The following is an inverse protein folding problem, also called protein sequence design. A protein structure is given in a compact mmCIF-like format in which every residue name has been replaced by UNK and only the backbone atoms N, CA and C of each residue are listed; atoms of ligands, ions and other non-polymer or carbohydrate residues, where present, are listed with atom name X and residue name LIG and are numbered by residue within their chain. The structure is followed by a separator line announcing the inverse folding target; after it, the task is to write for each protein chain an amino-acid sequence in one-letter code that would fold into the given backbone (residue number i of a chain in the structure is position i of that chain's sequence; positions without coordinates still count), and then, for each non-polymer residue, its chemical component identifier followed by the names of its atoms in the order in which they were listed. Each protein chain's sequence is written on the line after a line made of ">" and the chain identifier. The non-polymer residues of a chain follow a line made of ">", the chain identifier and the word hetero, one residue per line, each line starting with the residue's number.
data_IF_401431026503
#
_entry.id   IF_401431026503
#
_cell.length_a   1.000
_cell.length_b   1.000
_cell.length_c   1.000
_cell.angle_alpha   90.00
_cell.angle_beta   90.00
_cell.angle_gamma   90.00
#
_symmetry.space_group_name_H-M   'P 1'
#
loop_
_entity.id
_entity.type
_entity.pdbx_description
1 polymer ?
#
# COMPACT_ATOMS: atom_id res chain seq x y z
N UNK A 1 -3.59 -8.93 20.42
CA UNK A 1 -3.37 -8.00 19.97
C UNK A 1 -2.89 -8.05 18.46
N UNK A 2 -3.83 -7.69 17.76
CA UNK A 2 -3.86 -8.16 15.82
C UNK A 2 -2.83 -7.02 15.36
N UNK A 3 -1.89 -6.84 14.33
CA UNK A 3 -1.15 -5.96 13.85
C UNK A 3 -1.85 -5.95 12.35
N UNK A 4 -1.28 -4.93 11.72
CA UNK A 4 -1.44 -4.59 10.44
C UNK A 4 -0.57 -3.49 9.94
N UNK A 5 0.14 -3.03 8.69
CA UNK A 5 0.94 -2.48 8.01
C UNK A 5 0.20 -1.21 8.18
N UNK A 6 0.17 -0.25 8.29
CA UNK A 6 -0.61 0.97 8.17
C UNK A 6 0.34 1.88 7.24
N UNK A 7 -0.41 2.13 6.71
CA UNK A 7 -0.34 2.71 4.91
C UNK A 7 -1.07 4.21 4.93
N UNK A 8 -0.65 5.31 5.37
CA UNK A 8 -0.96 6.72 6.08
C UNK A 8 -1.53 7.21 4.81
N UNK A 9 -0.72 6.89 3.33
CA UNK A 9 -0.75 7.52 2.24
C UNK A 9 -0.33 9.11 2.28
N UNK A 10 -1.26 10.23 1.61
CA UNK A 10 0.11 11.19 1.59
C UNK A 10 -0.53 12.37 2.33
N UNK A 11 -2.52 12.54 2.20
CA UNK A 11 -2.63 13.68 2.74
C UNK A 11 -3.09 13.38 3.93
N UNK A 12 -3.07 12.46 4.74
CA UNK A 12 -3.36 12.21 6.15
C UNK A 12 -2.30 12.79 6.78
N UNK A 13 -1.09 12.83 6.51
CA UNK A 13 0.39 12.81 7.28
C UNK A 13 0.57 14.60 7.32
N UNK A 14 0.06 14.86 6.05
CA UNK A 14 0.28 16.05 5.85
C UNK A 14 -0.67 17.62 5.78
N UNK A 15 -2.08 17.12 6.34
CA UNK A 15 -3.09 18.14 6.41
C UNK A 15 -3.86 17.62 7.23
N UNK A 16 -4.33 16.13 7.67
CA UNK A 16 -5.44 15.58 8.38
C UNK A 16 -5.13 14.68 9.38
N UNK A 17 -4.24 15.37 10.16
CA UNK A 17 -3.32 14.90 11.38
C UNK A 17 -4.15 14.19 12.88
N UNK A 18 -5.08 15.04 12.71
CA UNK A 18 -6.30 14.62 13.60
C UNK A 18 -6.82 13.23 13.09
N UNK A 19 -6.88 12.89 11.60
CA UNK A 19 -7.88 11.15 11.35
C UNK A 19 -6.92 10.17 11.67
N UNK A 20 -5.54 10.39 11.85
CA UNK A 20 -4.30 9.89 11.91
C UNK A 20 -4.47 9.45 13.64
N UNK A 21 -4.71 10.81 14.58
CA UNK A 21 -4.67 10.18 15.91
C UNK A 21 -6.00 9.94 16.00
N UNK A 22 -6.96 10.24 15.64
CA UNK A 22 -8.50 9.43 15.89
C UNK A 22 -7.94 7.45 15.65
N UNK A 23 -7.30 7.54 14.36
CA UNK A 23 -7.94 6.07 14.26
C UNK A 23 -6.68 5.15 14.75
N UNK A 24 -5.25 5.47 15.13
CA UNK A 24 -4.79 4.80 15.98
C UNK A 24 -5.01 4.57 17.78
N UNK A 25 -6.08 5.71 18.04
CA UNK A 25 -7.27 5.25 19.31
C UNK A 25 -8.05 4.48 19.40
N UNK A 26 -8.88 4.76 18.31
CA UNK A 26 -9.65 3.81 18.01
C UNK A 26 -8.96 2.36 17.76
N UNK A 27 -7.86 2.18 17.01
CA UNK A 27 -7.24 0.48 16.97
C UNK A 27 -6.72 -0.06 18.28
N UNK A 28 -6.11 1.32 19.20
CA UNK A 28 -5.70 0.52 20.50
C UNK A 28 -6.94 0.27 21.28
N UNK A 29 -8.12 0.81 21.24
CA UNK A 29 -9.15 0.31 21.72
C UNK A 29 -9.65 -0.61 21.34
N UNK A 30 -9.41 -1.33 20.10
CA UNK A 30 -9.88 -2.73 19.43
C UNK A 30 -9.01 -3.69 19.84
N UNK A 31 -7.58 -3.57 20.40
CA UNK A 31 -6.70 -4.48 20.38
C UNK A 31 -6.02 -4.83 19.30
N UNK A 32 -5.85 -3.27 18.11
CA UNK A 32 -5.01 -3.30 17.28
C UNK A 32 -3.72 -2.70 17.35
N UNK A 33 -2.46 -3.17 16.92
CA UNK A 33 -1.92 -2.12 16.68
C UNK A 33 -1.57 -1.78 15.27
N UNK A 34 -1.72 -0.36 15.06
CA UNK A 34 -0.93 0.19 13.59
C UNK A 34 0.74 0.27 13.37
N UNK A 35 1.46 -0.27 12.46
CA UNK A 35 2.84 -0.30 12.51
C UNK A 35 2.72 0.85 10.99
N UNK A 36 3.27 1.59 11.12
CA UNK A 36 3.52 2.51 9.85
C UNK A 36 4.48 1.76 9.21
N UNK A 37 3.72 1.58 7.89
CA UNK A 37 4.42 0.39 6.41
C UNK A 37 5.94 1.96 6.39
N UNK A 38 7.00 1.08 6.50
CA UNK A 38 8.55 2.49 6.51
C UNK A 38 8.54 2.32 4.76
N UNK A 39 9.14 3.96 4.23
CA UNK A 39 9.81 3.90 3.17
C UNK A 39 8.28 3.29 2.05
N UNK A 40 7.13 3.43 2.58
CA UNK A 40 6.03 3.76 1.40
C UNK A 40 6.45 5.04 0.56
N UNK A 41 5.77 4.85 -0.68
CA UNK A 41 5.66 5.88 -1.58
C UNK A 41 4.03 6.19 -1.58
N UNK A 42 3.71 7.61 -2.57
CA UNK A 42 2.38 6.97 -2.88
C UNK A 42 2.03 6.37 -3.57
N UNK A 43 0.48 6.07 -3.37
CA UNK A 43 -0.24 4.90 -4.28
C UNK A 43 -0.35 5.35 -5.76
N UNK A 44 -0.09 6.31 -6.40
CA UNK A 44 -0.21 6.52 -7.45
C UNK A 44 -1.41 7.22 -8.13
N UNK A 45 -2.75 7.56 -7.31
CA UNK A 45 -3.90 8.05 -7.77
C UNK A 45 -4.76 7.33 -9.01
N UNK A 46 -5.80 7.96 -9.04
CA UNK A 46 -6.08 7.68 -10.45
C UNK A 46 -5.61 8.55 -11.79
N UNK A 47 -4.86 9.48 -11.14
CA UNK A 47 -4.32 10.17 -11.94
C UNK A 47 -2.80 10.01 -13.03
N UNK A 48 -1.98 9.38 -12.00
CA UNK A 48 -0.98 8.04 -12.71
C UNK A 48 -1.93 7.30 -13.44
N UNK A 49 -3.08 6.70 -12.92
CA UNK A 49 -3.29 5.79 -13.96
C UNK A 49 -3.82 5.83 -15.20
N UNK A 50 -4.25 7.44 -15.00
CA UNK A 50 -4.72 7.86 -16.39
C UNK A 50 -3.60 7.93 -17.58
N UNK A 51 -2.65 8.15 -17.13
CA UNK A 51 -1.30 8.50 -17.52
C UNK A 51 -0.57 7.34 -18.19
N UNK A 52 -0.49 6.41 -17.32
CA UNK A 52 0.59 5.24 -17.56
C UNK A 52 0.24 4.44 -16.21
N UNK A 53 -0.80 3.04 -16.52
CA UNK A 53 -0.80 1.96 -16.01
C UNK A 53 0.63 1.39 -15.45
N UNK A 54 0.88 0.79 -15.77
CA UNK A 54 2.05 0.33 -15.48
C UNK A 54 2.52 0.58 -14.11
N UNK A 55 3.07 1.94 -14.53
CA UNK A 55 3.85 2.74 -13.13
C UNK A 55 2.93 2.79 -12.06
N UNK A 56 1.28 3.14 -12.66
CA UNK A 56 0.33 2.70 -11.14
C UNK A 56 0.48 1.50 -10.90
N UNK A 57 0.48 0.60 -11.08
CA UNK A 57 0.89 -0.85 -10.73
C UNK A 57 1.82 -0.68 -9.90
N UNK A 58 3.18 -0.69 -10.47
CA UNK A 58 4.57 -0.67 -10.11
C UNK A 58 4.38 0.05 -8.53
N UNK A 59 4.28 1.40 -8.80
CA UNK A 59 3.84 1.95 -7.34
C UNK A 59 2.94 0.90 -5.98
N UNK A 60 1.79 0.59 -6.47
CA UNK A 60 0.95 0.10 -5.76
C UNK A 60 1.12 -1.31 -5.37
N UNK A 61 2.46 -1.86 -6.06
CA UNK A 61 3.06 -2.94 -5.83
C UNK A 61 3.99 -2.87 -5.01
N UNK A 62 4.89 -1.68 -5.04
CA UNK A 62 5.84 -1.32 -4.03
C UNK A 62 5.46 -1.31 -2.80
N UNK A 63 4.29 -0.79 -2.51
CA UNK A 63 3.90 -0.65 -1.10
C UNK A 63 3.12 -2.23 -0.89
N UNK A 64 2.70 -2.57 -1.58
CA UNK A 64 2.15 -4.14 -1.24
C UNK A 64 3.50 -4.67 -0.77
N UNK A 65 4.04 -4.97 -1.51
CA UNK A 65 5.77 -5.48 -1.45
C UNK A 65 6.28 -5.37 0.14
N UNK A 66 6.33 -4.00 0.41
CA UNK A 66 6.67 -3.83 1.90
C UNK A 66 5.75 -4.20 2.68
N UNK A 67 4.62 -4.58 2.87
CA UNK A 67 3.56 -4.91 3.67
C UNK A 67 3.91 -6.85 3.92
N UNK A 68 3.68 -7.21 2.67
CA UNK A 68 4.56 -8.34 2.55
C UNK A 68 5.71 -8.82 3.26
N UNK A 69 7.02 -8.45 3.26
CA UNK A 69 8.30 -8.13 3.39
C UNK A 69 7.87 -7.89 4.85
N UNK A 70 7.08 -7.41 5.42
CA UNK A 70 6.89 -7.22 7.17
C UNK A 70 6.04 -8.77 7.59
N UNK A 71 5.10 -9.26 6.59
CA UNK A 71 4.43 -10.18 6.88
C UNK A 71 3.36 -9.71 7.81
N UNK A 72 2.52 -9.03 7.64
CA UNK A 72 1.78 -8.57 7.71
C UNK A 72 -0.10 -7.97 6.91
N UNK A 73 -1.24 -8.09 7.22
CA UNK A 73 -2.08 -7.03 6.02
C UNK A 73 -1.75 -5.65 6.03
N UNK A 74 -1.97 -5.21 4.97
CA UNK A 74 -1.64 -3.67 5.08
C UNK A 74 -3.73 -3.19 4.80
N UNK A 75 -3.19 -2.23 5.71
CA UNK A 75 -4.41 -1.08 5.93
C UNK A 75 -4.47 0.04 6.18
N UNK A 76 -5.04 1.00 5.16
CA UNK A 76 -5.22 2.51 5.04
C UNK A 76 -6.46 3.45 5.43
N UNK A 77 -6.54 4.01 5.74
CA UNK A 77 -7.79 4.49 5.81
C UNK A 77 -8.24 5.55 4.63
N UNK A 78 -7.42 5.95 3.57
CA UNK A 78 -8.15 6.44 2.45
C UNK A 78 -8.55 5.69 1.20
N UNK A 79 -9.83 5.88 1.35
CA UNK A 79 -10.50 5.70 0.14
C UNK A 79 -9.66 4.89 -1.53
N UNK A 80 -8.81 6.36 -1.77
CA UNK A 80 -8.46 6.23 -3.29
C UNK A 80 -7.06 5.66 -3.10
N UNK A 81 -6.34 5.08 -2.00
CA UNK A 81 -5.06 4.36 -1.61
C UNK A 81 -5.58 3.11 -1.69
N UNK A 82 -6.78 2.66 -0.93
CA UNK A 82 -7.85 1.70 -1.01
C UNK A 82 -7.65 1.06 -2.29
N UNK A 83 -8.63 1.70 -2.79
CA UNK A 83 -9.06 1.24 -4.74
C UNK A 83 -7.67 0.85 -5.33
N UNK A 84 -6.51 2.28 -5.45
CA UNK A 84 -5.50 1.63 -5.88
C UNK A 84 -4.81 0.32 -5.84
N UNK A 85 -4.28 0.29 -4.40
CA UNK A 85 -3.87 -1.22 -3.88
C UNK A 85 -4.59 -2.23 -4.14
N UNK A 86 -5.72 -2.21 -3.65
CA UNK A 86 -7.04 -3.81 -4.08
C UNK A 86 -6.96 -3.94 -5.84
N UNK A 87 -7.01 -2.53 -6.52
CA UNK A 87 -6.88 -3.33 -7.87
C UNK A 87 -5.33 -3.45 -8.45
N UNK A 88 -4.12 -2.60 -8.04
CA UNK A 88 -3.13 -3.15 -8.39
C UNK A 88 -3.00 -4.79 -8.06
N UNK A 89 -3.13 -4.63 -6.80
CA UNK A 89 -3.12 -6.44 -6.18
C UNK A 89 -4.22 -7.26 -7.27
N UNK A 90 -4.99 -6.54 -7.04
CA UNK A 90 -5.82 -8.00 -8.18
C UNK A 90 -5.19 -8.25 -9.66
N UNK A 91 -4.62 -7.15 -10.17
CA UNK A 91 -4.13 -7.67 -11.49
C UNK A 91 -2.75 -7.78 -11.77
N UNK A 92 -2.08 -8.02 -10.17
CA UNK A 92 -0.99 -8.61 -10.20
C UNK A 92 -0.99 -10.40 -9.80
N UNK A 93 -2.58 -10.58 -9.03
CA UNK A 93 -2.77 -11.97 -8.85
C UNK A 93 -3.12 -12.78 -9.84
N UNK A 94 -4.16 -12.26 -11.54
CA UNK A 94 -4.24 -12.22 -12.23
C UNK A 94 -3.51 -12.59 -13.22
N UNK A 95 -2.96 -11.99 -13.71
CA UNK A 95 -1.95 -11.33 -14.81
C UNK A 95 -0.77 -11.94 -14.19
N UNK A 96 0.08 -13.21 -14.39
CA UNK A 96 1.21 -13.46 -13.96
C UNK A 96 2.80 -12.94 -14.57
N UNK A 97 2.16 -12.55 -16.00
CA UNK A 97 3.32 -12.04 -17.15
C UNK A 97 3.90 -10.30 -16.52
N UNK A 98 2.26 -9.59 -16.08
CA UNK A 98 2.40 -8.41 -15.71
C UNK A 98 3.24 -8.26 -14.06
N UNK A 99 2.66 -9.49 -13.20
CA UNK A 99 3.37 -9.74 -12.00
C UNK A 99 5.10 -9.94 -11.88
N UNK A 100 5.20 -10.38 -13.43
CA UNK A 100 6.61 -10.83 -13.46
C UNK A 100 7.73 -9.64 -13.73
N UNK A 101 7.01 -8.97 -15.13
CA UNK A 101 7.44 -7.80 -15.40
C UNK A 101 7.84 -6.98 -14.07
N UNK A 102 6.85 -6.60 -13.10
CA UNK A 102 6.39 -5.70 -12.34
C UNK A 102 7.74 -6.01 -11.01
N UNK A 103 7.94 -7.72 -11.30
CA UNK A 103 9.45 -7.72 -10.35
C UNK A 103 10.21 -8.02 -10.57
N UNK A 104 10.52 -7.74 -12.05
CA UNK A 104 12.08 -7.14 -12.45
C UNK A 104 12.22 -5.99 -12.45
N UNK A 105 11.58 -4.80 -12.22
CA UNK A 105 11.77 -3.72 -11.61
C UNK A 105 12.02 -3.57 -10.02
N UNK A 106 10.92 -4.08 -9.38
CA UNK A 106 11.07 -3.95 -7.95
C UNK A 106 12.59 -4.97 -7.47
N UNK A 107 13.07 -6.19 -7.90
CA UNK A 107 13.87 -6.04 -7.46
C UNK A 107 15.21 -5.42 -7.79
N UNK A 108 15.58 -4.46 -8.41
CA UNK A 108 16.08 -3.01 -8.43
C UNK A 108 16.30 -2.28 -7.05
N UNK A 109 15.32 -2.62 -6.10
CA UNK A 109 14.55 -1.93 -4.74
C UNK A 109 15.03 -3.08 -4.08
N UNK A 110 15.35 -4.30 -3.83
CA UNK A 110 15.18 -5.39 -2.85
C UNK A 110 13.47 -5.97 -2.71
N UNK A 111 12.56 -5.54 -3.23
CA UNK A 111 11.34 -6.09 -3.43
C UNK A 111 10.44 -7.20 -4.19
N UNK A 112 9.69 -7.76 -3.54
CA UNK A 112 8.97 -8.61 -4.64
C UNK A 112 7.90 -8.44 -3.88
N UNK A 113 6.72 -8.78 -5.13
CA UNK A 113 5.34 -9.17 -4.93
C UNK A 113 5.17 -10.28 -4.95
N UNK A 114 4.38 -11.18 -4.43
CA UNK A 114 4.07 -12.66 -4.01
C UNK A 114 2.57 -12.82 -4.07
N UNK A 115 2.11 -11.87 -3.50
CA UNK A 115 0.55 -12.38 -3.56
C UNK A 115 -0.25 -12.72 -2.23
#
# INVERSE_FOLDING_TARGET
>A
MKKYSYYIGCTIPARMNNYDASARQVAKTLDIELLDLKNAVCCGTVNIKAVDIKTWILLGAKNLALAEKENLDLVTLCNGCFSTLKDSKHLLDTKPELREEINEVLKDLDLEYRG
#
